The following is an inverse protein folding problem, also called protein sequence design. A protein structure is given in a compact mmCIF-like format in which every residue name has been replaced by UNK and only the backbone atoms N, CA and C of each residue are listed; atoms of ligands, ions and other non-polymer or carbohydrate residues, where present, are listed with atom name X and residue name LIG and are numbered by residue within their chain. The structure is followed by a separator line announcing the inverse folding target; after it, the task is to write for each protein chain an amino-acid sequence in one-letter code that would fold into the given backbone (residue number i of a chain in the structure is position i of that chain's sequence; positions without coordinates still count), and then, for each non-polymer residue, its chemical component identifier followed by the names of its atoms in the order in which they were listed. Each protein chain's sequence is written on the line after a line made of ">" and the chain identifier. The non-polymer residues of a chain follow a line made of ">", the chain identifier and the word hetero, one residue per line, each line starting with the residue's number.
data_IF_938681347221
#
_entry.id   IF_938681347221
#
_cell.length_a   1.000
_cell.length_b   1.000
_cell.length_c   1.000
_cell.angle_alpha   90.00
_cell.angle_beta   90.00
_cell.angle_gamma   90.00
#
_symmetry.space_group_name_H-M   'P 1'
#
loop_
_entity.id
_entity.type
_entity.pdbx_description
1 polymer ?
#
# COMPACT_ATOMS: atom_id res chain seq x y z
N UNK A 1 24.68 -5.50 28.26
CA UNK A 1 24.76 -6.38 27.56
C UNK A 1 25.53 -7.72 28.09
N UNK A 2 25.31 -8.64 28.18
CA UNK A 2 25.34 -9.96 28.89
C UNK A 2 26.27 -10.88 27.82
N UNK A 3 27.42 -11.79 28.77
CA UNK A 3 27.85 -13.19 28.00
C UNK A 3 27.00 -14.37 27.49
N UNK A 4 25.84 -14.18 27.99
CA UNK A 4 24.55 -15.67 27.49
C UNK A 4 24.05 -14.68 26.57
N UNK A 5 23.85 -13.32 26.28
CA UNK A 5 22.59 -12.66 25.40
C UNK A 5 21.29 -12.65 26.39
N UNK A 6 20.43 -12.29 25.16
CA UNK A 6 18.74 -11.99 25.63
C UNK A 6 18.03 -12.93 24.82
N UNK A 7 18.59 -12.95 24.09
CA UNK A 7 18.09 -14.25 22.50
C UNK A 7 18.93 -15.17 22.05
N UNK A 8 18.27 -15.93 21.94
CA UNK A 8 19.63 -17.11 21.37
C UNK A 8 20.50 -17.08 21.30
N UNK A 9 21.16 -17.08 22.07
CA UNK A 9 22.86 -16.50 22.60
C UNK A 9 23.46 -14.80 22.04
N UNK A 10 22.58 -14.62 21.72
CA UNK A 10 22.73 -13.14 21.15
C UNK A 10 22.42 -11.51 21.65
N UNK A 11 23.26 -10.52 22.01
CA UNK A 11 22.45 -9.50 22.67
C UNK A 11 21.82 -8.85 21.69
N UNK A 12 19.99 -9.04 21.85
CA UNK A 12 19.55 -8.11 21.12
C UNK A 12 19.37 -6.19 22.48
N UNK A 13 19.66 -5.51 21.88
CA UNK A 13 19.37 -3.87 22.63
C UNK A 13 18.62 -3.82 22.09
N UNK A 14 17.50 -3.29 23.07
CA UNK A 14 16.35 -2.78 23.67
C UNK A 14 16.73 -1.82 24.38
N UNK A 15 15.73 -0.89 24.96
CA UNK A 15 15.45 0.19 26.20
C UNK A 15 15.02 -0.12 27.22
N UNK A 16 15.43 -0.43 28.30
CA UNK A 16 14.65 -1.18 29.04
C UNK A 16 15.09 0.34 30.71
N UNK A 17 15.24 0.91 30.40
CA UNK A 17 15.26 2.47 31.41
C UNK A 17 15.09 3.91 30.73
N UNK A 18 14.29 5.02 31.30
CA UNK A 18 14.02 6.50 30.78
C UNK A 18 15.19 6.80 30.88
N UNK A 19 15.52 7.84 30.03
CA UNK A 19 16.38 8.70 29.45
C UNK A 19 16.78 9.66 30.89
N UNK A 20 15.86 9.88 31.50
CA UNK A 20 16.24 11.02 32.61
C UNK A 20 16.71 9.75 34.00
N UNK A 21 16.49 9.00 33.94
CA UNK A 21 16.66 7.89 35.20
C UNK A 21 18.29 7.63 34.87
N UNK A 22 18.90 7.55 34.11
CA UNK A 22 20.35 7.16 32.98
C UNK A 22 20.87 8.28 33.06
N UNK A 23 20.35 9.46 32.76
CA UNK A 23 20.94 11.37 33.13
C UNK A 23 21.74 11.51 34.89
N UNK A 24 20.73 10.80 35.70
CA UNK A 24 21.11 11.17 36.77
C UNK A 24 22.00 9.98 37.68
N UNK A 25 22.18 8.89 36.90
CA UNK A 25 23.09 8.16 36.83
C UNK A 25 24.49 8.55 36.68
N UNK A 26 24.49 8.98 35.37
CA UNK A 26 26.14 8.81 34.85
C UNK A 26 25.44 10.52 34.95
N UNK A 27 25.53 11.83 35.80
CA UNK A 27 25.58 12.59 36.41
C UNK A 27 25.42 13.59 35.20
N UNK A 28 24.56 13.89 34.71
CA UNK A 28 24.03 14.57 33.00
C UNK A 28 22.84 14.86 33.70
N UNK A 29 22.67 16.30 32.60
CA UNK A 29 21.25 17.00 32.61
C UNK A 29 20.94 16.07 31.03
N UNK A 30 19.54 15.48 31.58
CA UNK A 30 18.83 14.98 30.35
C UNK A 30 19.00 15.63 29.11
N UNK A 31 19.30 17.19 28.78
CA UNK A 31 19.22 17.21 27.79
C UNK A 31 20.17 16.64 27.27
N UNK A 32 21.48 16.59 27.71
CA UNK A 32 22.70 16.20 27.26
C UNK A 32 22.77 14.97 27.42
N UNK A 33 22.02 14.18 27.92
CA UNK A 33 22.05 12.73 27.75
C UNK A 33 20.85 12.77 26.22
N UNK A 34 19.91 12.93 26.26
CA UNK A 34 19.46 13.30 24.91
C UNK A 34 20.25 13.43 23.22
N UNK A 35 20.96 14.54 24.02
CA UNK A 35 21.77 14.75 22.60
C UNK A 35 23.20 14.27 22.25
N UNK A 36 23.78 13.68 23.23
CA UNK A 36 24.41 12.38 23.54
C UNK A 36 23.39 11.17 22.52
N UNK A 37 22.59 10.80 22.78
CA UNK A 37 22.10 9.49 22.17
C UNK A 37 21.56 9.47 20.73
N UNK A 38 21.02 11.18 20.30
CA UNK A 38 21.05 11.56 19.05
C UNK A 38 22.50 11.10 18.61
N UNK A 39 23.86 11.69 18.67
CA UNK A 39 24.51 11.44 18.09
C UNK A 39 24.85 10.13 17.84
N UNK A 40 24.78 9.51 18.78
CA UNK A 40 25.40 8.00 18.76
C UNK A 40 24.13 7.53 17.90
N UNK A 41 22.96 7.39 17.74
CA UNK A 41 21.84 6.92 16.67
C UNK A 41 22.87 7.76 15.51
N UNK A 42 22.55 8.66 15.23
CA UNK A 42 23.50 9.26 14.11
C UNK A 42 24.28 8.68 13.68
N UNK A 43 25.30 7.92 14.31
CA UNK A 43 26.19 6.84 14.17
C UNK A 43 26.64 5.84 13.64
N UNK A 44 25.57 5.31 14.62
CA UNK A 44 24.92 3.81 14.51
C UNK A 44 23.70 3.76 13.21
N UNK A 45 23.19 4.56 12.42
CA UNK A 45 22.81 4.83 11.67
C UNK A 45 23.75 4.92 10.30
N UNK A 46 24.52 5.40 10.16
CA UNK A 46 25.76 5.89 9.40
C UNK A 46 26.49 3.95 9.06
N UNK A 47 26.47 3.55 10.32
CA UNK A 47 27.16 2.31 9.99
C UNK A 47 26.18 1.14 9.52
N UNK A 48 24.88 1.14 9.67
CA UNK A 48 23.89 0.28 9.35
C UNK A 48 24.13 0.53 7.97
N UNK A 49 23.88 1.81 7.46
CA UNK A 49 23.62 2.33 6.02
C UNK A 49 24.73 1.17 5.19
N UNK A 50 25.71 1.09 5.79
CA UNK A 50 26.42 0.84 4.63
C UNK A 50 26.07 -0.90 4.49
N UNK A 51 25.28 -1.83 5.09
CA UNK A 51 24.57 -3.13 5.59
C UNK A 51 23.90 -3.01 4.17
N UNK A 52 24.31 -4.21 3.19
CA UNK A 52 23.21 -4.66 2.23
C UNK A 52 21.69 -4.37 2.60
N UNK A 53 21.07 -3.33 2.01
CA UNK A 53 19.46 -3.35 2.37
C UNK A 53 18.93 -4.59 1.61
N UNK A 54 17.66 -5.10 3.07
CA UNK A 54 16.80 -6.07 2.22
C UNK A 54 16.22 -5.32 0.73
N UNK A 55 16.32 -6.51 -0.02
CA UNK A 55 15.34 -6.21 -1.57
C UNK A 55 13.73 -5.61 -1.03
N UNK A 56 13.78 -4.33 -1.31
CA UNK A 56 12.56 -4.10 -1.03
C UNK A 56 11.50 -4.17 -2.91
N UNK A 57 10.30 -4.91 -2.65
CA UNK A 57 9.54 -4.54 -3.55
C UNK A 57 8.92 -3.45 -3.62
N UNK A 58 9.25 -3.11 -5.10
CA UNK A 58 9.00 -1.15 -5.68
C UNK A 58 8.04 -1.81 -6.32
N UNK A 59 7.24 -2.80 -6.80
CA UNK A 59 5.85 -2.40 -7.21
C UNK A 59 4.80 -1.88 -6.94
N UNK A 60 4.02 -1.21 -7.72
CA UNK A 60 2.45 -0.79 -7.57
C UNK A 60 1.83 -1.48 -7.56
N UNK A 61 0.79 -1.87 -7.17
CA UNK A 61 -0.45 -2.88 -7.08
C UNK A 61 -1.64 -1.99 -7.14
N UNK A 62 -2.60 -2.48 -8.28
CA UNK A 62 -3.56 -1.85 -8.52
C UNK A 62 -4.79 -2.13 -7.42
N UNK A 63 -5.09 -3.46 -6.95
CA UNK A 63 -6.02 -3.91 -6.13
C UNK A 63 -5.48 -3.15 -4.34
N UNK A 64 -4.18 -3.26 -4.71
CA UNK A 64 -3.34 -2.48 -3.12
C UNK A 64 -3.76 -1.11 -2.98
N UNK A 65 -3.87 -0.44 -4.52
CA UNK A 65 -3.50 0.84 -4.36
C UNK A 65 -5.43 1.19 -4.35
N UNK A 66 -6.07 0.44 -4.92
CA UNK A 66 -7.79 0.68 -4.60
C UNK A 66 -8.04 0.63 -2.86
N UNK A 67 -7.70 -0.48 -2.24
CA UNK A 67 -7.90 -0.28 -1.00
C UNK A 67 -7.10 0.80 -0.02
N UNK A 68 -6.36 1.20 -0.54
CA UNK A 68 -5.68 2.10 0.31
C UNK A 68 -6.40 3.54 -0.42
N UNK A 69 -6.92 3.66 -1.46
CA UNK A 69 -7.90 4.86 -2.00
C UNK A 69 -9.17 4.84 -1.73
N UNK A 70 -9.97 4.10 -1.27
CA UNK A 70 -11.00 3.68 -0.36
C UNK A 70 -10.65 4.04 1.17
N UNK A 71 -9.88 3.65 1.35
CA UNK A 71 -9.43 4.04 2.86
C UNK A 71 -8.89 5.91 3.47
N UNK A 72 -8.33 6.06 2.30
CA UNK A 72 -8.14 7.43 2.54
C UNK A 72 -9.49 8.37 1.94
N UNK A 73 -10.11 8.38 1.46
CA UNK A 73 -11.03 8.42 0.88
C UNK A 73 -12.59 8.77 1.94
N UNK A 74 -12.65 7.71 2.66
CA UNK A 74 -13.52 7.13 4.01
C UNK A 74 -13.08 8.34 4.90
N UNK A 75 -11.45 8.27 5.06
CA UNK A 75 -11.05 8.96 6.13
C UNK A 75 -11.05 10.47 6.18
N UNK A 76 -11.29 10.57 5.16
CA UNK A 76 -11.09 12.45 4.93
C UNK A 76 -12.43 12.81 5.15
N UNK A 77 -13.60 12.29 4.16
CA UNK A 77 -15.12 12.16 4.79
C UNK A 77 -15.25 12.18 6.06
N UNK A 78 -14.51 11.13 7.01
CA UNK A 78 -15.50 11.27 8.00
C UNK A 78 -14.04 12.35 9.22
N UNK A 79 -13.11 12.46 9.08
CA UNK A 79 -12.15 13.26 9.77
C UNK A 79 -12.16 14.34 9.10
N UNK A 80 -12.60 14.95 8.34
CA UNK A 80 -12.61 16.39 7.87
C UNK A 80 -11.12 16.58 7.39
N UNK A 81 -10.46 15.79 6.77
CA UNK A 81 -8.97 15.79 6.45
C UNK A 81 -8.55 15.94 4.82
N UNK A 82 -8.40 17.38 4.28
CA UNK A 82 -8.19 17.65 3.08
C UNK A 82 -6.94 17.28 2.18
N UNK A 83 -6.08 17.13 3.29
CA UNK A 83 -4.84 16.53 3.00
C UNK A 83 -4.96 15.06 2.58
N UNK A 84 -5.85 14.15 2.89
CA UNK A 84 -6.35 12.79 3.15
C UNK A 84 -6.86 12.86 1.60
N UNK A 85 -7.83 13.56 1.20
CA UNK A 85 -8.60 14.02 0.14
C UNK A 85 -7.50 14.47 -1.42
N UNK A 86 -6.97 14.69 -0.52
CA UNK A 86 -5.43 14.87 -1.64
C UNK A 86 -4.98 13.70 -2.18
N UNK A 87 -4.80 12.81 -0.75
CA UNK A 87 -3.73 11.41 -1.28
C UNK A 87 -4.90 10.68 -2.20
N UNK A 88 -6.22 10.26 -1.52
CA UNK A 88 -6.95 10.20 -2.47
C UNK A 88 -6.90 10.06 -4.15
N UNK A 89 -7.16 11.80 -4.24
CA UNK A 89 -7.43 12.22 -5.67
C UNK A 89 -5.73 11.69 -6.63
N UNK A 90 -4.89 12.38 -5.91
CA UNK A 90 -3.87 11.63 -6.59
C UNK A 90 -3.84 10.21 -6.80
N UNK A 91 -4.11 9.22 -6.20
CA UNK A 91 -3.73 8.03 -5.96
C UNK A 91 -4.99 7.85 -7.26
N UNK A 92 -6.12 7.69 -7.51
CA UNK A 92 -6.84 7.83 -8.43
C UNK A 92 -6.14 8.45 -9.97
N UNK A 93 -6.18 9.65 -9.69
CA UNK A 93 -5.05 9.90 -11.27
C UNK A 93 -3.82 9.08 -11.44
N UNK A 94 -3.22 8.81 -10.66
CA UNK A 94 -2.35 7.49 -10.97
C UNK A 94 -2.45 6.49 -11.14
N UNK A 95 -3.42 5.93 -10.51
CA UNK A 95 -3.83 4.43 -11.27
C UNK A 95 -4.29 4.46 -12.78
N UNK A 96 -5.36 5.75 -13.29
CA UNK A 96 -6.20 5.50 -14.11
C UNK A 96 -5.11 6.41 -15.66
N UNK A 97 -4.22 7.42 -14.82
CA UNK A 97 -3.03 7.48 -16.07
C UNK A 97 -2.35 6.38 -16.66
N UNK A 98 -1.95 5.99 -15.46
CA UNK A 98 -0.46 4.52 -15.47
C UNK A 98 -0.65 3.92 -15.56
N UNK A 99 -1.73 2.92 -15.45
CA UNK A 99 -2.53 1.53 -15.14
C UNK A 99 -3.80 1.12 -16.43
N UNK A 100 -4.65 2.56 -16.54
CA UNK A 100 -5.67 1.81 -17.80
C UNK A 100 -4.89 2.25 -19.06
N UNK A 101 -4.52 1.47 -19.31
CA UNK A 101 -3.74 1.34 -21.14
C UNK A 101 -4.52 1.04 -21.90
N UNK A 102 -4.84 1.88 -23.23
CA UNK A 102 -5.93 1.15 -24.12
C UNK A 102 -7.64 0.74 -23.69
N UNK A 103 -7.59 1.25 -22.65
CA UNK A 103 -8.89 0.57 -22.26
C UNK A 103 -8.89 -0.36 -21.40
N UNK A 104 -7.95 -0.78 -20.96
CA UNK A 104 -7.23 -2.00 -20.32
C UNK A 104 -6.96 -1.83 -18.90
N UNK A 105 -7.17 -2.30 -17.74
CA UNK A 105 -6.16 -2.06 -16.46
C UNK A 105 -5.49 -3.30 -16.45
N UNK A 106 -4.23 -2.77 -15.84
CA UNK A 106 -3.06 -3.29 -15.60
C UNK A 106 -2.62 -3.77 -14.16
N UNK A 107 -2.00 -4.30 -13.66
CA UNK A 107 -2.05 -5.02 -12.23
C UNK A 107 -0.90 -4.62 -11.67
N UNK A 108 0.26 -4.54 -12.75
CA UNK A 108 1.41 -3.95 -11.48
C UNK A 108 2.35 -2.52 -12.24
N UNK A 109 2.83 -1.64 -11.76
CA UNK A 109 3.81 -0.68 -12.11
C UNK A 109 5.07 -1.06 -11.74
N UNK A 110 6.12 -0.75 -12.18
CA UNK A 110 7.24 -1.20 -11.83
C UNK A 110 8.13 -0.01 -12.92
N UNK A 111 9.28 0.77 -12.72
CA UNK A 111 9.84 1.51 -13.71
C UNK A 111 9.56 2.30 -14.64
N UNK A 112 8.75 3.17 -14.49
CA UNK A 112 7.60 3.81 -15.60
C UNK A 112 7.13 2.99 -16.62
N UNK A 113 6.74 1.78 -16.25
CA UNK A 113 6.20 0.55 -17.03
C UNK A 113 4.88 0.22 -16.21
N UNK A 114 3.65 -0.13 -16.84
CA UNK A 114 2.78 -0.77 -15.98
C UNK A 114 2.80 -2.01 -17.13
N UNK A 115 2.91 -3.39 -16.62
CA UNK A 115 2.69 -4.55 -16.73
C UNK A 115 1.61 -5.76 -16.20
N UNK A 116 1.42 -6.76 -16.81
CA UNK A 116 0.51 -7.48 -16.27
C UNK A 116 -1.15 -7.26 -16.45
N UNK A 117 -2.12 -7.97 -17.04
CA UNK A 117 -3.71 -7.82 -16.98
C UNK A 117 -3.91 -8.14 -15.75
N UNK A 118 -4.34 -6.90 -15.36
CA UNK A 118 -5.65 -6.76 -14.41
C UNK A 118 -6.37 -7.90 -14.00
N UNK A 119 -6.54 -8.64 -12.81
CA UNK A 119 -7.89 -9.83 -12.51
C UNK A 119 -8.59 -8.52 -11.89
N UNK A 120 -9.52 -9.98 -11.49
CA UNK A 120 -11.12 -9.04 -11.16
C UNK A 120 -10.87 -8.38 -10.13
N UNK A 121 -10.25 -8.55 -8.71
CA UNK A 121 -9.79 -7.82 -7.72
C UNK A 121 -9.58 -6.38 -8.14
N UNK A 122 -8.34 -6.45 -9.14
CA UNK A 122 -7.74 -4.82 -9.16
C UNK A 122 -8.92 -3.71 -9.79
N UNK A 123 -9.87 -4.47 -10.65
CA UNK A 123 -11.00 -3.84 -10.95
C UNK A 123 -11.85 -3.24 -10.21
N UNK A 124 -12.37 -4.32 -8.83
CA UNK A 124 -13.29 -4.40 -7.82
C UNK A 124 -12.96 -3.21 -6.78
N UNK A 125 -11.42 -3.42 -6.71
CA UNK A 125 -10.88 -2.07 -5.28
C UNK A 125 -11.03 -1.28 -6.10
N UNK A 126 -10.63 -0.47 -7.38
CA UNK A 126 -10.20 0.75 -7.64
C UNK A 126 -11.85 0.97 -8.27
N UNK A 127 -12.11 0.37 -8.43
CA UNK A 127 -13.68 0.94 -8.69
C UNK A 127 -14.67 1.00 -7.23
N UNK A 128 -14.36 0.26 -6.42
CA UNK A 128 -15.03 0.59 -4.91
C UNK A 128 -14.39 2.16 -4.66
N UNK A 129 -13.00 1.90 -4.55
CA UNK A 129 -12.36 3.24 -3.89
C UNK A 129 -12.78 4.65 -5.19
N UNK A 130 -12.59 4.14 -6.18
CA UNK A 130 -13.59 5.80 -6.95
C UNK A 130 -14.29 6.20 -6.63
N UNK A 131 -15.51 4.66 -6.27
CA UNK A 131 -16.67 5.56 -6.02
C UNK A 131 -16.88 5.49 -4.54
N UNK A 132 -15.59 5.49 -3.34
CA UNK A 132 -15.67 6.19 -2.15
C UNK A 132 -15.11 7.97 -2.51
N UNK A 133 -14.42 7.77 -3.53
CA UNK A 133 -13.59 9.02 -3.77
C UNK A 133 -14.70 10.13 -4.00
N UNK A 134 -15.59 9.52 -5.24
CA UNK A 134 -16.48 10.34 -5.37
C UNK A 134 -17.86 11.07 -4.47
N UNK A 135 -17.82 9.79 -3.01
CA UNK A 135 -18.97 10.60 -2.03
C UNK A 135 -17.91 11.06 -1.04
N UNK A 136 -16.37 11.64 -1.44
CA UNK A 136 -15.86 12.48 -0.33
C UNK A 136 -15.83 14.04 -1.27
N UNK A 137 -15.78 13.99 -2.48
CA UNK A 137 -15.46 15.00 -3.44
C UNK A 137 -16.89 15.49 -4.05
N UNK A 138 -17.88 14.32 -4.13
CA UNK A 138 -18.79 15.21 -5.06
C UNK A 138 -18.15 15.10 -6.68
N UNK A 139 -17.24 15.22 -7.35
CA UNK A 139 -16.54 15.17 -8.37
C UNK A 139 -17.28 13.44 -9.15
N UNK A 140 -18.25 14.27 -9.81
CA UNK A 140 -19.07 13.14 -10.74
C UNK A 140 -17.60 12.20 -11.55
N UNK A 141 -16.71 13.01 -12.17
CA UNK A 141 -15.72 12.01 -13.00
C UNK A 141 -15.35 10.86 -12.25
N UNK A 142 -15.20 10.66 -11.04
CA UNK A 142 -15.33 9.52 -10.32
C UNK A 142 -16.17 8.44 -10.14
N UNK A 143 -16.96 8.33 -10.76
CA UNK A 143 -18.29 7.73 -10.23
C UNK A 143 -18.33 6.99 -11.49
N UNK A 144 -18.23 7.79 -12.53
CA UNK A 144 -18.11 7.54 -14.25
C UNK A 144 -16.60 6.17 -14.33
N UNK A 145 -16.04 6.67 -14.12
CA UNK A 145 -14.49 5.64 -13.76
C UNK A 145 -15.10 4.38 -13.40
N UNK A 146 -15.46 4.80 -12.04
CA UNK A 146 -15.91 3.21 -11.73
C UNK A 146 -16.68 2.36 -11.79
N UNK A 147 -18.08 3.56 -12.49
CA UNK A 147 -19.07 2.71 -13.56
C UNK A 147 -18.45 1.89 -14.37
N UNK A 148 -17.50 2.72 -15.85
CA UNK A 148 -16.79 2.07 -16.73
C UNK A 148 -15.94 0.79 -15.95
N UNK A 149 -15.25 0.79 -15.04
CA UNK A 149 -14.42 -0.31 -14.54
C UNK A 149 -15.19 -1.02 -14.39
N UNK A 150 -16.32 -1.33 -13.73
CA UNK A 150 -17.51 -2.20 -13.33
C UNK A 150 -18.04 -2.88 -15.13
N UNK A 151 -18.25 -1.91 -15.52
CA UNK A 151 -18.93 -2.81 -17.52
C UNK A 151 -17.81 -3.29 -17.71
N UNK A 152 -16.74 -2.62 -17.59
CA UNK A 152 -15.43 -3.46 -17.76
C UNK A 152 -15.11 -5.10 -17.30
N UNK A 153 -15.34 -4.95 -16.00
CA UNK A 153 -15.21 -6.09 -15.28
C UNK A 153 -16.04 -7.15 -15.39
N UNK A 154 -17.14 -6.96 -15.89
CA UNK A 154 -18.43 -7.58 -16.20
C UNK A 154 -18.11 -8.17 -17.68
N UNK A 155 -17.66 -7.51 -18.45
CA UNK A 155 -17.88 -8.43 -19.74
C UNK A 155 -16.13 -9.06 -19.90
N UNK A 156 -15.52 -8.79 -19.04
CA UNK A 156 -13.95 -9.29 -19.54
C UNK A 156 -14.07 -10.85 -17.86
N UNK A 157 -14.85 -10.70 -16.99
CA UNK A 157 -14.49 -11.55 -16.00
C UNK A 157 -15.95 -12.77 -15.59
N UNK A 158 -16.92 -12.01 -16.08
CA UNK A 158 -18.62 -12.94 -16.07
C UNK A 158 -18.44 -14.28 -16.67
N UNK A 159 -18.53 -14.99 -15.77
CA UNK A 159 -19.06 -16.83 -16.85
C UNK A 159 -20.16 -16.43 -17.09
N UNK A 160 -20.51 -16.97 -18.28
CA UNK A 160 -21.73 -16.53 -19.85
C UNK A 160 -22.54 -18.15 -19.47
N UNK A 161 -21.94 -19.20 -18.71
CA UNK A 161 -22.43 -20.20 -18.93
C UNK A 161 -22.72 -20.64 -17.59
N UNK A 162 -22.55 -20.36 -16.35
CA UNK A 162 -22.53 -20.51 -14.77
C UNK A 162 -23.12 -19.18 -14.04
N UNK A 163 -23.42 -18.93 -12.93
CA UNK A 163 -23.10 -17.72 -12.31
C UNK A 163 -21.60 -17.52 -11.95
N UNK A 164 -21.48 -16.75 -11.45
CA UNK A 164 -19.86 -15.94 -11.15
C UNK A 164 -19.08 -15.30 -11.73
N UNK A 165 -18.34 -14.84 -11.21
CA UNK A 165 -17.18 -14.39 -12.25
C UNK A 165 -15.64 -14.83 -11.58
N UNK A 166 -14.67 -15.22 -12.73
CA UNK A 166 -13.72 -15.37 -13.22
C UNK A 166 -12.62 -14.71 -12.70
N UNK A 167 -11.33 -15.16 -11.63
CA UNK A 167 -10.22 -14.65 -11.52
C UNK A 167 -9.65 -13.26 -12.46
N UNK A 168 -9.65 -14.44 -13.79
CA UNK A 168 -9.02 -13.72 -14.63
C UNK A 168 -9.70 -13.35 -16.06
N UNK A 169 -9.35 -12.46 -16.85
CA UNK A 169 -10.03 -12.30 -17.45
C UNK A 169 -10.02 -13.31 -18.64
N UNK A 170 -11.45 -13.10 -20.02
CA UNK A 170 -11.41 -13.68 -20.79
C UNK A 170 -10.25 -13.21 -21.49
N UNK A 171 -9.47 -12.90 -21.66
CA UNK A 171 -8.06 -12.43 -22.52
C UNK A 171 -7.02 -12.41 -21.88
N UNK A 172 -6.73 -13.26 -20.73
CA UNK A 172 -5.70 -13.61 -20.03
C UNK A 172 -5.16 -14.41 -20.96
N UNK A 173 -3.78 -14.73 -20.30
CA UNK A 173 -2.92 -16.32 -21.17
C UNK A 173 -3.62 -17.36 -20.44
N UNK A 174 -3.99 -18.11 -21.77
CA UNK A 174 -4.38 -19.86 -21.37
C UNK A 174 -3.84 -20.30 -20.98
N UNK A 175 -5.13 -20.48 -19.12
CA UNK A 175 -4.68 -21.07 -18.12
C UNK A 175 -5.23 -22.92 -18.43
N UNK A 176 -4.74 -23.93 -17.50
CA UNK A 176 -4.87 -24.84 -17.57
C UNK A 176 -6.72 -25.15 -17.37
N UNK A 177 -6.78 -23.87 -16.11
CA UNK A 177 -8.37 -24.21 -15.73
C UNK A 177 -8.40 -22.48 -14.79
N UNK A 178 -9.52 -21.46 -15.01
CA UNK A 178 -9.58 -20.70 -14.85
C UNK A 178 -10.51 -20.99 -13.31
N UNK A 179 -9.92 -20.51 -12.26
CA UNK A 179 -10.54 -20.43 -10.39
C UNK A 179 -11.47 -19.28 -10.71
N UNK A 180 -12.30 -19.76 -9.66
CA UNK A 180 -13.60 -18.61 -9.23
C UNK A 180 -13.29 -19.05 -7.78
N UNK A 181 -13.39 -18.12 -7.33
CA UNK A 181 -14.00 -17.91 -5.39
C UNK A 181 -15.27 -17.91 -5.61
N UNK A 182 -16.29 -18.58 -4.85
CA UNK A 182 -17.94 -18.61 -4.67
C UNK A 182 -17.65 -17.87 -3.66
N UNK A 183 -16.61 -17.21 -3.05
CA UNK A 183 -17.14 -16.34 -1.52
C UNK A 183 -16.29 -15.40 -1.49
N UNK A 184 -16.04 -14.11 -2.59
CA UNK A 184 -15.59 -13.51 -2.44
C UNK A 184 -16.83 -12.26 -3.49
#
# INVERSE_FOLDING_TARGET
>A
VTQKGNFEGKNILHVTRDVEEVAREVKLTQEKAEDALQQDRAELFRVREQRVKPGRDEKILTSWNGLMLRSFAEAARYLKRDDYLQVASKNAEFLLRELRVEGRLLRTYKDGRARLNGYLEDYAFLADGLLALYEASFETRWFTEARQLMDEAIALFADEQNTGFFDTGSDHEALISRPKDIMD
#
